data_IF_278220756264
#
_entry.id   IF_278220756264
#
_cell.length_a   1.000
_cell.length_b   1.000
_cell.length_c   1.000
_cell.angle_alpha   90.00
_cell.angle_beta   90.00
_cell.angle_gamma   90.00
#
_symmetry.space_group_name_H-M   'P 1'
#
loop_
_entity.id
_entity.type
_entity.pdbx_description
1 polymer ?
#
# COMPACT_ATOMS: atom_id res chain seq x y z
N UNK A 1 -17.69 -24.86 -10.98
CA UNK A 1 -18.30 -23.31 -11.43
C UNK A 1 -17.97 -22.69 -12.17
N UNK A 2 -17.14 -21.97 -12.78
CA UNK A 2 -16.60 -21.25 -13.28
C UNK A 2 -16.92 -19.65 -13.35
N UNK A 3 -16.68 -19.10 -12.12
CA UNK A 3 -17.54 -17.63 -11.81
C UNK A 3 -16.31 -16.81 -12.11
N UNK A 4 -16.48 -16.42 -13.50
CA UNK A 4 -15.98 -15.31 -13.93
C UNK A 4 -16.70 -14.34 -13.89
N UNK A 5 -16.71 -13.32 -13.40
CA UNK A 5 -17.19 -12.03 -13.74
C UNK A 5 -17.02 -11.47 -14.89
N UNK A 6 -18.57 -10.79 -15.04
CA UNK A 6 -18.67 -10.14 -16.36
C UNK A 6 -17.52 -9.45 -16.86
N UNK A 7 -16.88 -9.03 -17.52
CA UNK A 7 -15.74 -7.98 -18.12
C UNK A 7 -16.19 -6.32 -18.17
N UNK A 8 -17.34 -6.06 -18.19
CA UNK A 8 -17.91 -5.05 -17.53
C UNK A 8 -17.72 -4.47 -15.94
N UNK A 9 -17.55 -5.74 -14.68
CA UNK A 9 -17.46 -5.30 -13.70
C UNK A 9 -15.57 -5.75 -13.65
N UNK A 10 -15.45 -6.17 -14.52
CA UNK A 10 -13.90 -6.11 -14.48
C UNK A 10 -13.06 -4.66 -14.19
N UNK A 11 -13.89 -4.07 -15.67
CA UNK A 11 -13.64 -2.66 -16.05
C UNK A 11 -13.52 -1.75 -14.76
N UNK A 12 -14.96 -2.01 -14.01
CA UNK A 12 -15.18 -0.92 -13.33
C UNK A 12 -14.19 -0.70 -12.37
N UNK A 13 -13.43 -1.96 -12.15
CA UNK A 13 -12.80 -2.20 -10.32
C UNK A 13 -11.19 -2.19 -11.00
N UNK A 14 -11.02 -1.73 -11.84
CA UNK A 14 -9.51 -1.28 -12.77
C UNK A 14 -9.75 -0.21 -12.90
N UNK A 15 -10.39 0.93 -13.13
CA UNK A 15 -10.47 1.87 -12.94
C UNK A 15 -10.39 2.70 -11.91
N UNK A 16 -11.26 2.44 -10.79
CA UNK A 16 -11.66 2.54 -9.19
C UNK A 16 -10.06 2.59 -8.96
N UNK A 17 -9.69 1.14 -8.77
CA UNK A 17 -8.38 1.26 -8.53
C UNK A 17 -7.62 1.67 -8.48
N UNK A 18 -7.42 2.01 -10.00
CA UNK A 18 -6.64 2.96 -10.77
C UNK A 18 -6.77 4.30 -10.54
N UNK A 19 -7.89 4.93 -10.03
CA UNK A 19 -7.91 5.93 -9.94
C UNK A 19 -7.48 6.63 -8.27
N UNK A 20 -8.19 5.36 -7.12
CA UNK A 20 -7.25 5.78 -6.15
C UNK A 20 -6.16 5.68 -6.07
N UNK A 21 -5.07 5.11 -6.59
CA UNK A 21 -3.57 4.71 -6.66
C UNK A 21 -3.10 6.02 -6.74
N UNK A 22 -3.59 6.49 -8.02
CA UNK A 22 -3.06 8.08 -8.71
C UNK A 22 -3.52 9.01 -7.68
N UNK A 23 -4.25 9.14 -6.89
CA UNK A 23 -4.90 10.66 -5.96
C UNK A 23 -4.02 10.45 -4.94
N UNK A 24 -3.91 8.76 -4.13
CA UNK A 24 -3.12 8.53 -3.45
C UNK A 24 -1.30 9.47 -4.05
N UNK A 25 -1.02 9.10 -4.67
CA UNK A 25 0.47 9.33 -5.59
C UNK A 25 0.52 10.73 -5.85
N UNK A 26 -0.53 11.74 -6.35
CA UNK A 26 -0.66 12.83 -6.56
C UNK A 26 -0.49 13.56 -5.16
N UNK A 27 -1.23 13.07 -3.89
CA UNK A 27 -1.29 14.05 -2.81
C UNK A 27 0.02 13.21 -1.88
N UNK A 28 0.54 12.18 -1.69
CA UNK A 28 1.48 12.12 -1.31
C UNK A 28 2.95 12.74 -1.61
N UNK A 29 3.05 12.80 -2.70
CA UNK A 29 4.34 13.32 -3.76
C UNK A 29 3.59 14.55 -3.53
N UNK A 30 3.06 15.69 -3.48
CA UNK A 30 3.12 16.75 -3.25
C UNK A 30 3.32 17.04 -1.87
N UNK A 31 3.21 16.19 -1.04
CA UNK A 31 3.39 16.33 0.47
C UNK A 31 5.21 16.21 0.94
N UNK A 32 5.69 15.42 0.49
CA UNK A 32 6.83 14.71 0.05
C UNK A 32 7.65 15.41 -0.70
N UNK A 33 7.37 16.33 -1.66
CA UNK A 33 7.97 16.76 -2.96
C UNK A 33 9.53 17.56 -2.29
N UNK A 34 9.40 18.29 -1.67
CA UNK A 34 10.68 19.07 -0.78
C UNK A 34 11.53 17.86 -0.14
N UNK A 35 11.60 16.51 0.53
CA UNK A 35 11.84 15.70 0.79
C UNK A 35 12.92 14.68 -0.61
N UNK A 36 13.73 13.95 0.35
CA UNK A 36 14.57 12.92 -0.02
C UNK A 36 13.94 11.17 -0.67
N UNK A 37 12.43 11.82 -0.08
CA UNK A 37 11.57 10.56 -0.34
C UNK A 37 11.26 10.95 -1.63
N UNK A 38 10.17 9.71 -2.07
CA UNK A 38 9.67 9.85 -3.59
C UNK A 38 8.55 8.83 -3.61
N UNK A 39 7.34 9.17 -3.87
CA UNK A 39 6.11 8.06 -4.01
C UNK A 39 5.96 7.23 -5.41
N UNK A 40 5.63 5.65 -5.41
CA UNK A 40 5.65 5.69 -6.31
C UNK A 40 4.28 4.97 -6.53
N UNK A 41 3.48 4.04 -7.73
CA UNK A 41 2.25 3.62 -7.87
C UNK A 41 2.74 1.94 -7.92
N UNK A 42 2.18 1.66 -8.78
CA UNK A 42 1.55 -0.11 -9.07
C UNK A 42 2.90 -0.76 -9.65
N UNK A 43 3.86 -0.18 -9.86
CA UNK A 43 4.69 -0.69 -10.93
C UNK A 43 6.32 -0.67 -10.05
N UNK A 44 6.56 -0.93 -8.89
CA UNK A 44 7.65 -0.37 -8.27
C UNK A 44 7.71 -2.17 -8.15
N UNK A 45 8.92 -2.80 -8.16
CA UNK A 45 8.89 -4.41 -7.41
C UNK A 45 10.14 -4.26 -5.93
N UNK A 46 9.79 -5.30 -5.41
CA UNK A 46 10.52 -5.27 -3.91
C UNK A 46 10.78 -6.94 -4.18
N UNK A 47 11.90 -6.88 -3.47
CA UNK A 47 12.62 -8.33 -3.13
C UNK A 47 13.58 -8.48 -2.14
N UNK A 48 12.80 -9.05 -0.99
CA UNK A 48 13.59 -8.86 0.23
C UNK A 48 13.84 -10.51 0.59
N UNK A 49 15.19 -10.84 1.51
CA UNK A 49 15.55 -12.18 1.92
C UNK A 49 14.43 -12.56 2.57
N UNK A 50 13.64 -11.83 3.95
CA UNK A 50 12.80 -12.02 4.61
C UNK A 50 11.31 -12.34 4.06
N UNK A 51 11.42 -12.71 2.67
CA UNK A 51 10.02 -12.90 2.17
C UNK A 51 10.65 -14.11 0.72
N UNK A 52 11.59 -14.98 1.44
CA UNK A 52 12.41 -16.12 0.31
C UNK A 52 12.83 -15.39 -1.32
N UNK A 53 13.40 -14.18 -1.32
CA UNK A 53 13.93 -13.35 -2.88
C UNK A 53 12.42 -12.94 -3.48
N UNK A 54 11.58 -13.66 -3.00
CA UNK A 54 9.77 -13.34 -4.02
C UNK A 54 9.90 -11.92 -3.87
N UNK A 55 9.69 -11.37 -5.28
CA UNK A 55 8.84 -10.11 -5.24
C UNK A 55 7.71 -9.96 -5.10
N UNK A 56 7.61 -9.23 -4.88
CA UNK A 56 6.45 -7.84 -4.00
C UNK A 56 5.89 -6.71 -4.31
N UNK A 57 5.20 -6.37 -5.10
CA UNK A 57 4.26 -5.36 -5.89
C UNK A 57 3.18 -4.56 -5.43
N UNK A 58 3.61 -3.60 -4.12
CA UNK A 58 2.83 -2.82 -3.66
C UNK A 58 2.03 -1.78 -4.55
N UNK A 59 1.04 -1.48 -4.33
CA UNK A 59 -0.21 -0.40 -5.12
C UNK A 59 0.41 0.99 -4.89
N UNK A 60 0.88 1.53 -3.91
CA UNK A 60 1.34 2.59 -3.70
C UNK A 60 2.84 2.44 -2.29
N UNK A 61 4.07 2.81 -2.63
CA UNK A 61 4.97 2.72 -1.69
C UNK A 61 5.56 4.13 -1.46
N UNK A 62 6.44 4.66 -0.23
CA UNK A 62 7.39 5.65 -0.38
C UNK A 62 8.75 4.83 -0.11
N UNK A 63 10.10 5.52 -0.90
CA UNK A 63 10.85 5.21 -0.86
C UNK A 63 11.86 6.56 -0.55
N UNK A 64 12.80 7.04 0.17
CA UNK A 64 13.60 7.42 0.31
C UNK A 64 15.35 7.02 0.85
N UNK A 65 15.63 5.94 0.58
CA UNK A 65 16.77 5.37 -0.44
C UNK A 65 16.74 4.99 -1.78
N UNK A 66 17.11 5.68 -2.97
CA UNK A 66 16.95 5.06 -3.70
C UNK A 66 17.95 4.44 -4.63
N UNK A 67 19.46 3.86 -3.80
CA UNK A 67 20.27 3.06 -3.92
C UNK A 67 20.59 1.38 -3.52
N UNK A 68 19.43 1.15 -2.70
CA UNK A 68 19.42 -0.15 -2.72
C UNK A 68 18.60 -1.27 -3.68
N UNK A 69 19.52 -1.49 -4.39
CA UNK A 69 18.96 -2.11 -5.74
C UNK A 69 19.62 -3.75 -6.21
N UNK A 70 18.73 -4.13 -6.54
CA UNK A 70 19.12 -5.54 -7.49
C UNK A 70 18.48 -5.85 -8.28
N UNK A 71 18.79 -5.08 -10.01
CA UNK A 71 18.67 -5.48 -10.86
C UNK A 71 17.41 -4.23 -10.96
N UNK A 72 16.14 -4.20 -11.50
CA UNK A 72 15.04 -3.83 -11.29
C UNK A 72 14.23 -3.82 -9.94
N UNK A 73 14.66 -4.43 -8.95
CA UNK A 73 13.84 -4.14 -8.08
C UNK A 73 14.83 -3.82 -6.49
N UNK A 74 13.67 -3.02 -6.18
CA UNK A 74 14.34 -2.18 -5.19
C UNK A 74 14.37 -3.35 -3.41
N UNK A 75 15.81 -3.11 -3.14
CA UNK A 75 15.97 -4.29 -1.76
C UNK A 75 15.71 -3.58 -0.48
N UNK A 76 15.95 -1.90 -0.71
CA UNK A 76 15.68 -1.85 0.19
C UNK A 76 14.11 -1.28 1.28
N UNK A 77 13.85 -1.02 2.19
CA UNK A 77 12.79 -1.33 2.76
C UNK A 77 11.86 0.06 2.95
N UNK A 78 10.88 0.30 2.02
CA UNK A 78 10.12 1.24 1.96
C UNK A 78 9.05 1.77 3.42
N UNK A 79 9.44 3.03 3.91
CA UNK A 79 8.82 3.41 4.49
C UNK A 79 7.22 3.50 5.04
N UNK A 80 7.02 3.43 3.64
CA UNK A 80 5.13 3.37 3.63
C UNK A 80 4.94 2.52 2.21
N UNK A 81 3.70 1.73 2.42
CA UNK A 81 3.49 1.16 1.86
C UNK A 81 1.62 1.02 1.91
N UNK A 82 0.94 1.27 0.79
CA UNK A 82 -0.73 0.79 0.63
C UNK A 82 -0.81 0.15 -0.35
N UNK A 83 -1.93 -0.65 -0.15
CA UNK A 83 -2.92 -1.84 -0.90
C UNK A 83 -4.21 -0.95 -1.00
N UNK A 84 -4.64 -1.08 -2.24
CA UNK A 84 -6.45 -0.85 -2.41
C UNK A 84 -6.69 -2.25 -2.83
N UNK A 85 -7.56 -2.22 -1.82
CA UNK A 85 -8.72 -3.45 -2.25
C UNK A 85 -9.14 -3.63 -3.43
N UNK A 86 -9.26 -5.17 -4.08
CA UNK A 86 -9.92 -5.84 -5.18
C UNK A 86 -10.94 -6.51 -4.41
N UNK A 87 -11.59 -7.48 -5.06
CA UNK A 87 -12.16 -8.74 -4.53
C UNK A 87 -11.30 -9.91 -4.45
N UNK A 88 -10.63 -9.85 -5.57
CA UNK A 88 -9.01 -10.49 -6.07
C UNK A 88 -8.03 -10.67 -4.63
N UNK A 89 -7.60 -9.79 -4.51
CA UNK A 89 -6.43 -9.84 -3.73
C UNK A 89 -7.02 -9.40 -2.01
N UNK A 90 -8.13 -8.89 -1.81
CA UNK A 90 -8.64 -8.64 -0.32
C UNK A 90 -7.56 -9.45 0.74
N UNK A 91 -8.09 -10.80 0.61
CA UNK A 91 -7.56 -11.66 1.67
C UNK A 91 -6.12 -12.03 1.54
N UNK A 92 -5.33 -11.78 0.54
CA UNK A 92 -4.10 -11.65 0.27
C UNK A 92 -3.59 -10.65 0.94
N UNK A 93 -4.06 -9.23 0.94
CA UNK A 93 -3.50 -8.15 1.27
C UNK A 93 -3.77 -7.91 2.35
N UNK A 94 -4.76 -8.55 3.14
CA UNK A 94 -5.54 -8.04 4.49
C UNK A 94 -4.38 -9.30 5.42
N UNK A 95 -3.23 -10.12 4.80
CA UNK A 95 -3.14 -11.43 5.65
C UNK A 95 -1.37 -11.83 5.28
N UNK A 96 -1.14 -12.18 4.12
CA UNK A 96 0.07 -12.42 3.47
C UNK A 96 0.80 -11.26 3.31
N UNK A 97 0.29 -9.82 2.46
CA UNK A 97 1.31 -8.95 2.37
C UNK A 97 1.49 -8.10 3.18
N UNK A 98 0.62 -8.32 4.72
CA UNK A 98 0.81 -7.43 5.77
C UNK A 98 1.48 -8.48 6.66
N UNK A 99 1.53 -9.74 6.62
CA UNK A 99 2.72 -10.12 7.12
C UNK A 99 4.15 -10.11 6.76
N UNK A 100 4.24 -10.14 5.23
CA UNK A 100 5.80 -9.30 4.66
C UNK A 100 5.99 -8.14 4.75
N UNK A 101 5.11 -7.76 4.63
CA UNK A 101 5.54 -5.85 5.20
C UNK A 101 6.08 -5.74 7.01
N UNK A 102 5.42 -6.79 7.28
CA UNK A 102 5.64 -6.44 9.13
C UNK A 102 6.84 -7.10 9.49
N UNK A 103 7.14 -7.69 8.52
CA UNK A 103 8.15 -8.97 9.17
C UNK A 103 9.65 -8.18 8.95
N UNK A 104 9.71 -7.49 7.08
CA UNK A 104 10.86 -6.68 6.35
C UNK A 104 11.09 -5.31 7.38
N UNK A 105 10.15 -4.63 8.04
CA UNK A 105 10.00 -3.64 8.99
C UNK A 105 9.86 -2.41 8.12
N UNK A 106 8.18 -2.67 7.48
CA UNK A 106 7.76 -1.26 6.92
C UNK A 106 7.52 -0.12 7.94
N UNK A 107 7.36 0.81 7.84
CA UNK A 107 6.86 1.65 8.91
C UNK A 107 5.21 1.57 8.61
N UNK A 108 4.55 2.01 8.15
CA UNK A 108 3.53 2.25 7.82
C UNK A 108 2.96 1.59 6.83
N UNK A 109 1.84 0.74 7.00
CA UNK A 109 0.59 0.19 6.07
C UNK A 109 -0.88 -0.23 5.96
N UNK A 110 -0.85 1.10 5.10
CA UNK A 110 -2.43 1.09 4.68
C UNK A 110 -3.49 0.15 4.00
N UNK A 111 -4.49 0.56 4.43
CA UNK A 111 -4.99 -1.00 3.47
C UNK A 111 -6.45 0.39 3.17
N UNK A 112 -6.59 0.62 1.71
CA UNK A 112 -7.23 1.63 1.36
C UNK A 112 -8.77 0.47 0.48
N UNK A 113 -10.04 0.63 1.22
CA UNK A 113 -11.26 -0.23 0.67
C UNK A 113 -12.15 1.02 -0.03
N UNK A 114 -12.20 1.37 -1.39
CA UNK A 114 -12.87 2.45 -1.63
C UNK A 114 -14.46 2.13 -1.90
N UNK A 115 -14.59 0.81 -2.07
CA UNK A 115 -15.97 0.47 -1.87
C UNK A 115 -16.67 0.77 -0.26
N UNK A 116 -16.20 0.56 1.08
CA UNK A 116 -16.55 0.86 2.18
C UNK A 116 -15.91 2.50 2.78
N UNK A 117 -15.41 3.23 1.35
CA UNK A 117 -14.48 4.43 1.33
C UNK A 117 -14.01 5.08 2.98
N UNK A 118 -13.08 3.72 3.13
CA UNK A 118 -12.28 3.46 4.32
C UNK A 118 -10.89 3.58 3.84
N UNK A 119 -9.67 4.43 4.85
CA UNK A 119 -8.67 3.94 4.74
C UNK A 119 -8.49 3.33 6.52
N UNK A 120 -7.91 2.21 6.32
CA UNK A 120 -6.80 1.51 7.71
C UNK A 120 -5.59 1.55 7.85
N UNK A 121 -5.56 2.20 8.64
CA UNK A 121 -3.95 2.47 9.08
C UNK A 121 -3.39 1.74 10.06
N UNK A 122 -2.28 0.49 9.73
CA UNK A 122 -1.74 -0.49 10.66
C UNK A 122 0.00 -0.27 10.91
N UNK A 123 0.17 0.26 11.93
CA UNK A 123 1.76 0.29 12.61
C UNK A 123 1.82 -0.85 12.82
N UNK A 124 3.30 -1.36 13.33
CA UNK A 124 3.77 -2.37 13.81
C UNK A 124 4.90 -2.22 14.84
N UNK A 125 4.16 -3.04 15.98
CA UNK A 125 5.40 -3.33 16.69
C UNK A 125 5.64 -4.50 17.41
N UNK A 126 6.64 -5.11 18.57
CA UNK A 126 7.02 -5.91 18.77
C UNK A 126 6.78 -6.21 19.69
N UNK A 127 6.63 -7.79 20.33
CA UNK A 127 6.20 -8.70 20.96
C UNK A 127 7.53 -8.33 22.12
N UNK A 128 7.01 -8.94 23.65
CA UNK A 128 8.27 -9.36 24.83
C UNK A 128 9.22 -10.25 23.90
N UNK A 129 9.20 -10.78 23.16
CA UNK A 129 10.29 -12.07 22.27
C UNK A 129 11.02 -11.51 21.07
N UNK A 130 10.66 -9.97 20.57
CA UNK A 130 11.32 -9.70 19.41
C UNK A 130 10.22 -10.00 18.64
N UNK A 131 8.95 -10.59 18.47
CA UNK A 131 8.22 -11.12 16.65
C UNK A 131 7.59 -10.21 16.47
N UNK A 132 7.21 -9.27 15.28
CA UNK A 132 6.50 -8.53 15.10
C UNK A 132 5.30 -8.58 14.51
N UNK A 133 4.48 -7.56 14.94
CA UNK A 133 3.14 -7.80 15.12
C UNK A 133 2.31 -6.61 14.44
N UNK A 134 1.29 -6.49 13.71
CA UNK A 134 0.67 -5.38 13.44
C UNK A 134 -0.48 -5.32 14.23
N UNK A 135 -1.24 -3.75 14.22
CA UNK A 135 -2.17 -3.70 15.05
C UNK A 135 -3.09 -2.38 14.23
N UNK A 136 -4.14 -2.10 14.32
CA UNK A 136 -4.87 -1.17 13.67
C UNK A 136 -4.54 -0.29 15.00
N UNK A 137 -4.21 0.92 14.15
CA UNK A 137 -3.92 2.39 14.33
C UNK A 137 -5.00 3.25 14.17
N UNK A 138 -5.30 3.51 12.92
CA UNK A 138 -6.93 4.51 12.86
C UNK A 138 -7.70 3.59 11.57
N UNK A 139 -8.61 4.03 11.50
CA UNK A 139 -9.59 3.92 10.43
C UNK A 139 -10.43 5.26 9.83
N UNK A 140 -9.86 5.75 9.25
CA UNK A 140 -10.16 7.16 8.21
C UNK A 140 -11.96 7.04 7.42
N UNK A 141 -12.66 7.67 7.53
CA UNK A 141 -13.21 7.38 6.37
C UNK A 141 -13.64 8.41 5.70
N UNK A 142 -13.07 8.14 4.70
CA UNK A 142 -12.49 8.86 3.05
C UNK A 142 -14.23 9.29 2.26
N UNK A 143 -14.44 11.07 1.95
CA UNK A 143 -15.17 11.13 1.19
C UNK A 143 -14.28 10.95 -0.30
N UNK A 144 -15.00 9.53 -0.42
CA UNK A 144 -14.51 9.62 -2.07
C UNK A 144 -15.96 9.88 -2.85
N UNK A 145 -15.81 11.41 -3.21
CA UNK A 145 -15.98 11.89 -4.49
C UNK A 145 -15.95 11.28 -5.68
N UNK A 146 -16.43 10.51 -6.79
CA UNK A 146 -15.85 10.25 -8.22
C UNK A 146 -14.80 11.16 -8.80
N UNK A 147 -15.22 12.88 -8.25
CA UNK A 147 -14.57 13.57 -9.04
C UNK A 147 -13.39 14.00 -7.93
N UNK A 148 -12.97 13.27 -6.74
CA UNK A 148 -11.79 14.09 -6.11
C UNK A 148 -12.14 13.67 -4.87
N UNK A 149 -10.89 12.02 -4.29
CA UNK A 149 -10.98 11.63 -2.97
C UNK A 149 -10.01 12.76 -2.63
N UNK A 150 -10.47 13.64 -2.05
CA UNK A 150 -10.36 14.66 -0.79
C UNK A 150 -9.97 13.55 0.68
N UNK A 151 -8.51 13.02 0.12
CA UNK A 151 -7.84 12.65 1.64
C UNK A 151 -7.43 14.13 2.57
N UNK A 152 -8.35 14.22 3.46
CA UNK A 152 -7.99 15.20 4.29
C UNK A 152 -6.72 14.90 5.06
N UNK A 153 -6.17 16.21 4.80
CA UNK A 153 -4.84 15.87 5.57
C UNK A 153 -4.21 14.63 6.78
N UNK A 154 -3.19 13.81 5.40
CA UNK A 154 -2.71 12.82 6.12
C UNK A 154 -1.61 12.99 6.85
N UNK A 155 -1.74 12.52 8.74
CA UNK A 155 -0.46 12.74 8.84
C UNK A 155 0.44 11.60 8.28
N UNK A 156 0.94 11.41 7.24
CA UNK A 156 2.46 10.62 7.42
C UNK A 156 3.29 10.92 8.90
N UNK A 157 3.29 9.75 9.44
CA UNK A 157 4.31 10.02 10.40
C UNK A 157 5.79 9.79 9.89
N UNK A 158 6.16 10.75 9.46
CA UNK A 158 7.37 10.69 8.14
C UNK A 158 8.23 11.62 9.13
#
# INVERSE_FOLDING_TARGET
MNNTLPIEDLSKTYLEHSMVINNFVIKIGNQIKDSLCRVFGDSVQYEWRENDDKVVVPDVSIICNMRDRKNVSFTGIPRFVMEVLSHATEDYDRHEKMNIYCKVGVSEYWIADWRKKQVEIYLFDFKEDGEPYPYLYKTITARISTAAMQVISLPLLV
#
